data_IF_864443947097
#
_entry.id   IF_864443947097
#
_cell.length_a   1.000
_cell.length_b   1.000
_cell.length_c   1.000
_cell.angle_alpha   90.00
_cell.angle_beta   90.00
_cell.angle_gamma   90.00
#
_symmetry.space_group_name_H-M   'P 1'
#
loop_
_entity.id
_entity.type
_entity.pdbx_description
1 polymer ?
#
# COMPACT_ATOMS: atom_id res chain seq x y z
N UNK A 1 3.14 -5.17 -20.59
CA UNK A 1 3.63 -5.89 -19.43
C UNK A 1 4.92 -5.73 -20.13
N UNK A 2 5.57 -4.26 -20.04
CA UNK A 2 7.14 -3.91 -20.56
C UNK A 2 7.81 -3.84 -19.58
N UNK A 3 7.45 -3.59 -17.78
CA UNK A 3 8.10 -3.40 -17.02
C UNK A 3 8.73 -4.53 -16.25
N UNK A 4 7.83 -5.90 -16.25
CA UNK A 4 8.85 -7.52 -15.59
C UNK A 4 9.86 -7.69 -16.13
N UNK A 5 10.53 -7.00 -17.12
CA UNK A 5 12.21 -7.67 -17.63
C UNK A 5 13.42 -6.74 -17.36
N UNK A 6 12.53 -5.52 -16.49
CA UNK A 6 13.55 -4.16 -16.33
C UNK A 6 13.31 -3.97 -14.87
N UNK A 7 12.84 -5.20 -14.03
CA UNK A 7 12.77 -4.40 -12.24
C UNK A 7 12.99 -5.83 -12.01
N UNK A 8 13.78 -5.37 -10.67
CA UNK A 8 14.62 -6.92 -9.84
C UNK A 8 13.70 -7.52 -9.69
N UNK A 9 14.24 -9.22 -9.21
CA UNK A 9 13.38 -10.54 -8.75
C UNK A 9 12.82 -10.14 -7.77
N UNK A 10 12.88 -9.57 -7.01
CA UNK A 10 12.82 -9.02 -5.78
C UNK A 10 11.03 -8.09 -5.89
N UNK A 11 11.37 -7.18 -6.63
CA UNK A 11 10.06 -6.51 -7.74
C UNK A 11 8.86 -7.11 -8.16
N UNK A 12 9.71 -8.39 -9.39
CA UNK A 12 8.80 -8.98 -9.88
C UNK A 12 7.51 -9.85 -9.11
N UNK A 13 8.62 -10.04 -7.89
CA UNK A 13 7.49 -11.10 -6.95
C UNK A 13 6.61 -10.04 -6.12
N UNK A 14 7.09 -8.68 -5.58
CA UNK A 14 5.82 -8.14 -5.23
C UNK A 14 4.75 -7.88 -6.03
N UNK A 15 4.91 -7.34 -7.90
CA UNK A 15 4.10 -7.06 -8.73
C UNK A 15 3.24 -8.09 -9.29
N UNK A 16 4.49 -9.62 -9.38
CA UNK A 16 2.87 -11.02 -9.48
C UNK A 16 2.07 -10.89 -7.95
N UNK A 17 2.17 -10.25 -7.21
CA UNK A 17 1.49 -10.87 -5.80
C UNK A 17 0.41 -9.72 -5.67
N UNK A 18 0.25 -8.30 -6.44
CA UNK A 18 -0.47 -7.38 -6.53
C UNK A 18 -1.14 -7.35 -7.78
N UNK A 19 -0.97 -8.69 -8.94
CA UNK A 19 -1.48 -8.20 -10.20
C UNK A 19 -2.68 -8.63 -10.61
N UNK A 20 -3.52 -9.63 -9.34
CA UNK A 20 -4.95 -9.44 -9.56
C UNK A 20 -5.66 -9.02 -9.20
N UNK A 21 -4.92 -8.02 -8.26
CA UNK A 21 -5.92 -6.99 -7.30
C UNK A 21 -5.86 -5.63 -8.30
N UNK A 22 -4.74 -5.57 -9.12
CA UNK A 22 -5.17 -4.52 -10.61
C UNK A 22 -5.58 -5.04 -11.54
N UNK A 23 -6.17 -6.07 -11.95
CA UNK A 23 -6.73 -6.89 -12.99
C UNK A 23 -8.08 -6.59 -12.52
N UNK A 24 -8.81 -7.41 -10.97
CA UNK A 24 -9.89 -6.96 -10.87
C UNK A 24 -10.04 -4.80 -10.72
N UNK A 25 -9.67 -4.49 -10.44
CA UNK A 25 -9.44 -2.68 -10.40
C UNK A 25 -10.11 -2.70 -11.88
N UNK A 26 -9.14 -2.76 -12.85
CA UNK A 26 -9.31 -2.37 -14.17
C UNK A 26 -10.66 -3.15 -14.70
N UNK A 27 -10.88 -4.18 -14.79
CA UNK A 27 -12.41 -5.27 -14.71
C UNK A 27 -13.56 -4.22 -14.46
N UNK A 28 -13.53 -4.12 -12.85
CA UNK A 28 -14.39 -3.10 -12.38
C UNK A 28 -14.38 -1.85 -13.07
N UNK A 29 -13.33 -1.28 -13.31
CA UNK A 29 -13.73 0.16 -13.80
C UNK A 29 -14.52 -0.09 -15.99
N UNK A 30 -13.85 -0.98 -16.08
CA UNK A 30 -14.61 -1.76 -17.60
C UNK A 30 -15.94 -2.17 -17.25
N UNK A 31 -16.08 -2.67 -16.18
CA UNK A 31 -17.79 -3.11 -15.78
C UNK A 31 -18.32 -2.13 -15.16
N UNK A 32 -18.13 -1.08 -14.44
CA UNK A 32 -18.76 0.33 -14.20
C UNK A 32 -19.14 1.51 -15.35
N UNK A 33 -18.16 1.31 -16.17
CA UNK A 33 -18.34 2.16 -17.80
C UNK A 33 -19.29 1.42 -18.53
N UNK A 34 -19.67 0.30 -18.61
CA UNK A 34 -20.39 -0.37 -19.37
C UNK A 34 -22.05 -0.18 -18.87
N UNK A 35 -22.04 -0.57 -17.64
CA UNK A 35 -23.16 -0.31 -16.77
C UNK A 35 -23.42 1.61 -17.23
N UNK A 36 -22.76 2.55 -16.70
CA UNK A 36 -23.13 3.50 -16.89
C UNK A 36 -23.47 4.08 -18.57
N UNK A 37 -23.44 3.04 -19.58
CA UNK A 37 -23.48 3.57 -21.15
C UNK A 37 -25.03 2.60 -21.40
N UNK A 38 -25.08 1.66 -20.85
CA UNK A 38 -26.00 1.08 -20.93
C UNK A 38 -27.27 1.16 -19.90
N UNK A 39 -27.36 1.84 -18.95
CA UNK A 39 -28.06 2.09 -17.72
C UNK A 39 -29.19 3.40 -18.65
N UNK A 40 -30.48 3.41 -18.06
CA UNK A 40 -30.87 4.41 -17.86
C UNK A 40 -30.62 5.63 -16.62
N UNK A 41 -29.94 5.23 -16.17
CA UNK A 41 -29.68 6.09 -14.79
C UNK A 41 -28.56 6.63 -15.04
N UNK A 42 -28.71 8.57 -14.64
CA UNK A 42 -28.14 9.39 -15.06
C UNK A 42 -27.14 9.72 -13.53
N UNK A 43 -25.83 10.00 -13.57
CA UNK A 43 -25.16 9.88 -12.74
C UNK A 43 -25.56 11.89 -12.24
N UNK A 44 -25.88 11.27 -10.35
CA UNK A 44 -26.13 12.27 -9.81
C UNK A 44 -25.49 12.93 -8.81
N UNK A 45 -25.15 14.27 -8.76
CA UNK A 45 -24.55 14.81 -7.38
C UNK A 45 -24.16 13.89 -5.98
N UNK A 46 -25.36 13.31 -5.86
CA UNK A 46 -25.79 12.50 -4.82
C UNK A 46 -25.10 10.61 -4.79
N UNK A 47 -24.87 10.67 -5.98
CA UNK A 47 -24.36 9.36 -6.19
C UNK A 47 -22.93 8.74 -5.67
N UNK A 48 -22.95 7.74 -5.19
CA UNK A 48 -21.58 7.61 -4.02
C UNK A 48 -20.68 6.37 -5.08
N UNK A 49 -21.27 5.97 -5.85
CA UNK A 49 -20.93 4.57 -6.58
C UNK A 49 -18.99 4.46 -6.99
N UNK A 50 -18.46 5.76 -7.15
CA UNK A 50 -16.94 5.97 -7.41
C UNK A 50 -16.25 6.04 -6.20
N UNK A 51 -16.61 6.28 -5.41
CA UNK A 51 -16.05 6.13 -3.61
C UNK A 51 -15.99 5.02 -3.29
N UNK A 52 -17.73 4.26 -3.50
CA UNK A 52 -18.29 2.89 -2.98
C UNK A 52 -16.87 1.71 -3.75
N UNK A 53 -16.79 2.10 -5.13
CA UNK A 53 -15.90 0.94 -5.24
C UNK A 53 -14.69 1.16 -4.66
N UNK A 54 -13.91 2.00 -3.77
CA UNK A 54 -12.69 2.42 -3.08
C UNK A 54 -12.88 1.61 -1.82
N UNK A 55 -14.19 1.57 -1.45
CA UNK A 55 -13.94 1.07 -0.08
C UNK A 55 -13.88 -0.10 0.47
N UNK A 56 -13.46 -1.33 -0.17
CA UNK A 56 -12.73 -2.20 -0.27
C UNK A 56 -11.39 -2.29 0.12
N UNK A 57 -10.94 -1.49 -0.47
CA UNK A 57 -9.61 -1.21 -0.95
C UNK A 57 -8.75 -0.22 0.61
N UNK A 58 -9.93 0.46 0.94
CA UNK A 58 -9.72 1.64 1.78
C UNK A 58 -9.73 0.75 3.24
N UNK A 59 -10.70 -0.42 3.46
CA UNK A 59 -10.87 -1.26 4.77
C UNK A 59 -9.26 -1.96 4.58
N UNK A 60 -9.22 -2.81 3.40
CA UNK A 60 -7.79 -3.75 3.19
C UNK A 60 -6.76 -2.53 4.00
N UNK A 61 -6.64 -1.87 3.24
CA UNK A 61 -5.60 -0.97 3.53
C UNK A 61 -4.88 -0.68 4.69
N UNK A 62 -6.18 -0.10 5.69
CA UNK A 62 -5.88 -0.68 7.30
C UNK A 62 -6.31 -1.53 7.73
N UNK A 63 -6.22 -2.68 7.61
CA UNK A 63 -5.80 -3.69 8.08
C UNK A 63 -4.91 -4.34 7.73
N UNK A 64 -4.19 -3.94 6.67
CA UNK A 64 -2.26 -3.93 6.33
C UNK A 64 -1.49 -2.99 7.17
N UNK A 65 -2.43 -1.83 7.87
CA UNK A 65 -1.73 -1.08 8.61
C UNK A 65 -1.68 -1.78 10.11
N UNK A 66 -2.52 -2.76 10.70
CA UNK A 66 -2.55 -3.04 11.72
C UNK A 66 -2.09 -4.30 12.13
N UNK A 67 -1.23 -5.22 11.03
CA UNK A 67 -0.75 -6.64 11.21
C UNK A 67 0.45 -5.78 11.23
N UNK A 68 1.12 -4.77 10.81
CA UNK A 68 2.25 -4.35 11.55
C UNK A 68 2.63 -4.41 12.87
N UNK A 69 1.30 -4.30 13.91
CA UNK A 69 1.71 -4.81 15.23
C UNK A 69 2.45 -6.15 15.86
N UNK A 70 1.76 -6.94 14.76
CA UNK A 70 1.92 -8.55 14.81
C UNK A 70 3.57 -8.86 14.07
N UNK A 71 4.24 -7.71 13.25
CA UNK A 71 5.57 -8.53 12.66
C UNK A 71 6.93 -8.51 13.34
N UNK A 72 7.52 -9.65 13.08
CA UNK A 72 8.69 -10.01 13.94
C UNK A 72 9.77 -10.32 12.77
N UNK A 73 11.12 -9.28 13.15
CA UNK A 73 12.26 -10.28 12.22
C UNK A 73 12.73 -10.98 13.23
N UNK A 74 13.07 -12.05 13.38
CA UNK A 74 13.54 -12.33 13.97
C UNK A 74 13.09 -12.69 15.54
N UNK A 75 13.85 -12.10 16.77
CA UNK A 75 13.81 -12.09 18.08
C UNK A 75 13.03 -10.47 18.14
N UNK A 76 13.24 -9.31 17.30
CA UNK A 76 12.83 -8.10 17.41
C UNK A 76 11.41 -7.82 16.75
N UNK A 77 10.37 -7.21 17.12
CA UNK A 77 9.06 -6.94 16.92
C UNK A 77 9.16 -5.61 16.39
N UNK A 78 8.04 -5.27 15.10
CA UNK A 78 8.24 -3.97 14.53
C UNK A 78 7.78 -3.33 15.28
N UNK A 79 8.92 -1.71 15.53
CA UNK A 79 8.89 -1.02 16.97
C UNK A 79 6.82 -0.34 16.73
N UNK A 80 6.35 -0.46 17.52
CA UNK A 80 5.07 -0.98 18.14
C UNK A 80 4.59 0.90 17.77
N UNK A 81 5.52 1.71 18.33
CA UNK A 81 5.37 2.94 18.24
C UNK A 81 4.93 3.50 16.87
N UNK A 82 5.81 3.28 16.00
CA UNK A 82 5.93 3.69 14.33
C UNK A 82 4.64 2.41 13.80
N UNK A 83 3.99 1.52 13.85
CA UNK A 83 2.71 0.78 13.99
C UNK A 83 1.35 1.96 14.32
N UNK A 84 1.83 2.11 15.43
CA UNK A 84 0.73 2.75 16.45
C UNK A 84 0.70 4.24 15.21
N UNK A 85 1.83 5.20 15.09
CA UNK A 85 1.01 6.33 14.31
C UNK A 85 0.83 6.21 13.43
N UNK A 86 1.36 5.35 12.34
CA UNK A 86 1.05 4.91 10.69
C UNK A 86 -0.69 4.59 11.00
N UNK A 87 -0.94 3.58 11.55
CA UNK A 87 -2.11 3.25 11.85
C UNK A 87 -3.43 4.40 12.13
N UNK A 88 -2.71 4.94 13.35
CA UNK A 88 -3.86 6.04 13.79
C UNK A 88 -3.73 7.29 12.50
N UNK A 89 -2.70 7.39 11.69
CA UNK A 89 -2.79 8.38 10.42
C UNK A 89 -3.77 7.66 9.33
N UNK A 90 -3.39 6.13 9.13
CA UNK A 90 -4.47 5.56 8.27
C UNK A 90 -5.89 5.76 8.71
N UNK A 91 -6.30 5.14 9.91
CA UNK A 91 -7.81 5.65 10.54
C UNK A 91 -8.27 6.68 10.15
N UNK A 92 -7.31 7.89 10.64
CA UNK A 92 -8.00 9.10 10.93
C UNK A 92 -8.01 9.82 9.74
N UNK A 93 -7.20 9.37 8.42
CA UNK A 93 -8.01 9.40 7.53
C UNK A 93 -8.73 9.09 6.39
N UNK A 94 -8.29 7.99 7.14
CA UNK A 94 -9.95 6.62 6.38
C UNK A 94 -11.30 7.71 6.91
N UNK A 95 -11.28 7.64 8.52
CA UNK A 95 -12.06 8.70 8.76
C UNK A 95 -12.87 10.13 7.98
N UNK A 96 -11.82 10.93 7.56
CA UNK A 96 -12.03 12.05 6.72
C UNK A 96 -12.61 11.56 5.45
N UNK A 97 -12.28 10.66 4.68
CA UNK A 97 -12.85 10.13 3.58
C UNK A 97 -14.36 10.02 3.69
N UNK A 98 -14.24 8.84 4.62
CA UNK A 98 -15.53 8.97 4.59
C UNK A 98 -16.95 10.28 5.20
N UNK A 99 -16.54 10.64 6.19
CA UNK A 99 -17.04 12.15 5.98
C UNK A 99 -17.04 12.67 4.78
N UNK A 100 -15.97 12.99 3.94
CA UNK A 100 -16.13 13.61 2.59
C UNK A 100 -17.15 13.02 1.60
N UNK A 101 -17.59 11.73 1.86
CA UNK A 101 -18.43 10.46 1.00
C UNK A 101 -19.90 11.26 1.62
N UNK A 102 -19.78 11.09 2.67
CA UNK A 102 -21.09 11.48 3.76
C UNK A 102 -21.95 12.71 3.00
N UNK A 103 -20.93 13.81 2.99
CA UNK A 103 -21.13 15.02 2.10
C UNK A 103 -21.56 14.97 0.88
N UNK A 104 -21.07 14.02 0.38
CA UNK A 104 -21.55 13.85 -1.57
C UNK A 104 -23.01 12.82 -0.90
N UNK A 105 -23.13 12.05 -0.38
CA UNK A 105 -24.59 11.49 0.25
C UNK A 105 -25.63 11.91 0.27
N UNK A 106 -25.15 13.60 0.85
CA UNK A 106 -25.85 14.47 1.67
C UNK A 106 -26.19 15.27 0.52
N UNK A 107 -25.97 15.76 -0.53
CA UNK A 107 -25.98 16.57 -1.84
C UNK A 107 -25.48 17.84 -1.29
N UNK A 108 -24.29 18.01 -0.82
CA UNK A 108 -23.56 19.18 -0.14
C UNK A 108 -22.66 19.80 -1.20
N UNK A 109 -22.50 18.85 -2.22
CA UNK A 109 -21.52 19.23 -3.06
C UNK A 109 -22.66 19.07 -4.57
N UNK A 110 -22.16 20.25 -5.84
CA UNK A 110 -22.52 19.92 -7.20
C UNK A 110 -21.96 19.13 -7.69
N UNK A 111 -22.16 18.60 -8.97
CA UNK A 111 -22.04 17.66 -9.26
C UNK A 111 -20.49 17.30 -9.77
N UNK A 112 -19.65 18.16 -10.08
CA UNK A 112 -18.35 18.43 -10.80
C UNK A 112 -17.31 18.09 -9.55
N UNK A 113 -18.05 18.48 -8.33
CA UNK A 113 -17.32 18.76 -6.99
C UNK A 113 -17.55 17.39 -6.28
N UNK A 114 -18.89 16.58 -6.47
CA UNK A 114 -18.63 15.56 -6.43
C UNK A 114 -18.26 14.32 -7.02
N UNK A 115 -18.06 14.53 -7.95
CA UNK A 115 -17.12 13.79 -9.02
C UNK A 115 -15.96 13.90 -8.56
N UNK A 116 -14.83 14.92 -8.03
CA UNK A 116 -13.90 15.03 -7.60
C UNK A 116 -13.42 14.52 -6.73
N UNK A 117 -14.43 14.56 -5.44
CA UNK A 117 -14.25 14.10 -4.45
C UNK A 117 -14.27 12.53 -4.45
N UNK A 118 -15.04 12.31 -5.18
CA UNK A 118 -15.34 10.66 -5.04
C UNK A 118 -13.76 9.92 -5.90
N UNK A 119 -13.51 10.88 -7.21
CA UNK A 119 -12.09 10.46 -7.51
C UNK A 119 -10.98 10.43 -6.73
N UNK A 120 -10.87 11.41 -5.45
CA UNK A 120 -10.28 11.86 -5.04
C UNK A 120 -10.29 10.51 -3.63
N UNK A 121 -11.77 10.31 -3.09
CA UNK A 121 -11.85 8.91 -2.20
C UNK A 121 -11.02 7.37 -2.76
N UNK A 122 -11.55 7.10 -4.36
CA UNK A 122 -11.11 6.06 -4.75
C UNK A 122 -9.03 5.91 -4.87
N UNK A 123 -8.82 7.46 -5.29
CA UNK A 123 -7.45 7.03 -5.18
C UNK A 123 -6.90 7.20 -4.47
N UNK A 124 -6.87 7.66 -3.06
CA UNK A 124 -6.83 7.71 -1.92
C UNK A 124 -6.81 6.07 -1.19
N UNK A 125 -8.06 5.52 -1.40
CA UNK A 125 -8.22 4.41 -1.17
C UNK A 125 -7.36 2.78 -1.61
N UNK A 126 -6.90 3.20 -3.34
CA UNK A 126 -5.99 2.64 -4.01
C UNK A 126 -4.90 2.70 -3.74
N UNK A 127 -4.56 4.12 -3.16
CA UNK A 127 -2.65 4.01 -2.51
C UNK A 127 -3.03 3.59 -0.96
N UNK A 128 -3.70 3.58 -0.34
CA UNK A 128 -3.56 3.13 0.70
C UNK A 128 -3.46 1.53 0.86
N UNK A 129 -3.89 1.01 -0.14
CA UNK A 129 -4.18 -0.67 -0.06
C UNK A 129 -2.45 -0.96 -0.75
N UNK A 130 -2.51 -0.30 -1.52
CA UNK A 130 -1.00 -0.60 -2.23
C UNK A 130 0.09 -0.51 -1.50
N UNK A 131 -0.09 0.68 -0.46
CA UNK A 131 1.17 1.11 0.48
C UNK A 131 0.95 0.27 1.21
N UNK A 132 0.29 -0.26 2.08
CA UNK A 132 -0.06 -1.52 3.10
C UNK A 132 0.77 -2.82 2.83
N UNK A 133 0.04 -3.47 1.91
CA UNK A 133 0.85 -4.35 0.76
C UNK A 133 2.28 -4.43 0.63
N UNK A 134 2.56 -3.11 0.40
CA UNK A 134 3.69 -2.90 -0.31
C UNK A 134 4.96 -2.78 1.25
N UNK A 135 4.28 -2.40 2.33
CA UNK A 135 5.07 -2.66 3.35
C UNK A 135 5.47 -4.14 4.03
N UNK A 136 3.87 -4.61 4.03
CA UNK A 136 3.66 -6.11 4.14
C UNK A 136 4.74 -7.07 3.98
N UNK A 137 4.81 -6.49 2.47
CA UNK A 137 5.91 -7.43 1.73
C UNK A 137 7.32 -6.94 1.90
N UNK A 138 7.43 -6.31 1.76
CA UNK A 138 8.97 -5.74 2.74
C UNK A 138 9.23 -6.39 3.88
N UNK A 139 8.27 -6.72 4.90
CA UNK A 139 8.33 -7.00 5.98
C UNK A 139 8.21 -8.09 6.20
N UNK A 140 7.99 -8.95 5.25
CA UNK A 140 7.51 -10.48 5.47
C UNK A 140 8.63 -10.68 4.39
N UNK A 141 9.56 -10.34 4.01
CA UNK A 141 11.10 -10.89 2.92
C UNK A 141 11.84 -10.35 4.38
N UNK A 142 11.61 -9.56 4.84
CA UNK A 142 12.86 -9.06 6.02
C UNK A 142 14.03 -8.26 5.28
N UNK A 143 13.47 -7.61 4.12
CA UNK A 143 14.10 -6.84 3.51
C UNK A 143 13.15 -6.08 2.66
N UNK A 144 13.98 -4.73 2.03
CA UNK A 144 13.33 -3.36 1.21
C UNK A 144 13.95 -3.26 0.25
N UNK A 145 13.54 -2.91 -0.54
CA UNK A 145 14.21 -2.44 -2.24
C UNK A 145 13.14 -1.47 -2.69
N UNK A 146 14.26 0.10 -3.54
CA UNK A 146 13.39 0.91 -4.21
C UNK A 146 12.85 0.34 -5.62
N UNK A 147 11.87 0.31 -6.05
CA UNK A 147 11.45 0.30 -7.15
C UNK A 147 12.65 0.71 -8.45
N UNK A 148 13.82 -0.53 -9.28
CA UNK A 148 14.18 0.19 -10.12
C UNK A 148 13.39 0.94 -11.07
N UNK A 149 12.30 0.88 -11.66
CA UNK A 149 11.18 1.39 -12.31
C UNK A 149 11.21 2.71 -12.76
N UNK A 150 10.47 3.04 -10.83
CA UNK A 150 10.34 4.22 -10.15
C UNK A 150 11.66 5.31 -10.23
N UNK A 151 12.60 4.56 -9.50
CA UNK A 151 13.62 5.25 -9.83
C UNK A 151 14.40 5.70 -11.35
N UNK A 152 14.18 5.09 -12.47
CA UNK A 152 14.50 5.53 -13.69
C UNK A 152 13.19 6.55 -14.18
N UNK A 153 11.68 6.65 -13.81
CA UNK A 153 10.72 7.49 -14.14
C UNK A 153 11.03 8.61 -13.39
N UNK A 154 11.18 8.74 -12.26
CA UNK A 154 11.58 9.86 -11.38
C UNK A 154 13.13 10.54 -11.93
N UNK A 155 14.12 9.60 -12.09
CA UNK A 155 15.13 10.69 -12.69
C UNK A 155 15.03 11.18 -14.09
N UNK A 156 14.08 11.14 -14.87
CA UNK A 156 13.56 11.69 -16.11
C UNK A 156 12.62 12.50 -15.62
N UNK A 157 11.69 12.60 -14.72
CA UNK A 157 11.15 13.80 -13.94
C UNK A 157 11.91 14.67 -13.35
N UNK A 158 12.61 15.92 -14.28
CA UNK A 158 13.55 16.15 -13.58
C UNK A 158 13.37 17.37 -12.09
N UNK A 159 13.80 16.40 -10.91
CA UNK A 159 13.18 17.05 -10.05
C UNK A 159 14.80 17.66 -8.89
N UNK A 160 14.55 18.31 -8.43
CA UNK A 160 15.79 18.93 -7.23
C UNK A 160 16.11 18.14 -6.31
N UNK A 161 14.83 17.58 -5.76
CA UNK A 161 14.74 16.30 -4.68
C UNK A 161 15.19 15.27 -4.55
N UNK A 162 16.28 14.72 -4.45
CA UNK A 162 16.80 13.46 -4.57
C UNK A 162 16.38 12.35 -3.28
N UNK A 163 15.12 12.98 -3.02
CA UNK A 163 14.67 12.34 -2.06
C UNK A 163 14.00 10.74 -2.05
N UNK A 164 14.05 10.33 -3.08
CA UNK A 164 13.58 8.57 -3.79
C UNK A 164 15.09 7.72 -3.61
N UNK A 165 16.54 9.12 -4.14
CA UNK A 165 17.53 8.00 -4.11
C UNK A 165 18.08 8.10 -2.82
N UNK A 166 17.77 8.81 -1.90
CA UNK A 166 17.76 9.19 -0.31
C UNK A 166 17.05 7.89 0.70
N UNK A 167 15.83 7.36 0.14
CA UNK A 167 14.93 6.28 0.03
C UNK A 167 15.89 5.07 -0.65
N UNK A 168 16.44 5.30 -1.54
CA UNK A 168 16.73 4.23 -2.29
C UNK A 168 17.99 3.83 -1.36
N UNK A 169 19.25 4.57 -0.73
CA UNK A 169 20.29 4.32 -0.23
C UNK A 169 19.91 3.82 1.66
N UNK A 170 19.10 4.61 2.04
CA UNK A 170 17.99 3.84 3.34
C UNK A 170 17.74 2.42 3.37
N UNK A 171 17.23 1.87 2.06
CA UNK A 171 16.97 0.73 1.94
C UNK A 171 18.47 -0.62 2.23
N UNK A 172 19.38 0.09 1.76
CA UNK A 172 20.49 -0.52 2.08
C UNK A 172 20.82 -0.75 3.67
N UNK A 173 20.86 -0.10 3.93
CA UNK A 173 21.35 0.45 5.63
C UNK A 173 20.27 -0.84 6.51
N UNK A 174 19.00 -0.71 5.89
CA UNK A 174 17.92 -1.11 6.77
C UNK A 174 18.21 -2.55 6.17
N UNK A 175 18.23 -3.11 5.34
CA UNK A 175 18.70 -4.64 4.63
C UNK A 175 19.75 -5.16 5.78
N UNK A 176 21.22 -4.12 5.96
CA UNK A 176 22.08 -4.91 6.84
C UNK A 176 21.58 -5.19 7.89
N UNK A 177 21.39 -3.97 8.64
CA UNK A 177 20.78 -4.70 10.02
C UNK A 177 19.82 -5.76 10.39
N UNK A 178 18.77 -5.72 9.18
CA UNK A 178 18.17 -6.96 9.70
C UNK A 178 18.80 -8.26 8.94
N UNK A 179 19.91 -8.35 8.46
CA UNK A 179 20.73 -9.35 7.99
C UNK A 179 21.67 -9.69 9.58
N UNK A 180 22.62 -9.08 9.87
CA UNK A 180 22.69 -8.69 11.64
C UNK A 180 21.42 -9.61 12.65
N UNK A 181 20.65 -9.10 12.77
CA UNK A 181 19.27 -9.43 13.49
C UNK A 181 19.77 -10.68 13.08
N UNK A 182 18.76 -11.28 11.95
CA UNK A 182 18.55 -12.70 11.78
C UNK A 182 19.91 -13.44 12.11
N UNK A 183 21.13 -13.16 11.93
CA UNK A 183 22.29 -14.18 12.04
C UNK A 183 22.21 -14.23 13.57
N UNK A 184 21.98 -12.97 14.36
CA UNK A 184 22.36 -13.15 15.92
C UNK A 184 21.18 -14.15 16.03
N UNK A 185 19.73 -13.43 16.35
CA UNK A 185 18.70 -15.35 16.63
C UNK A 185 19.23 -15.93 16.08
N UNK A 186 19.67 -16.45 15.00
CA UNK A 186 19.82 -18.10 14.22
C UNK A 186 21.06 -18.75 15.39
N UNK A 187 21.92 -17.83 15.27
CA UNK A 187 23.15 -18.17 16.76
C UNK A 187 22.56 -18.39 18.38
N UNK A 188 21.82 -17.56 18.64
CA UNK A 188 21.01 -18.08 19.84
C UNK A 188 20.06 -19.27 19.87
N UNK A 189 19.31 -19.68 18.64
CA UNK A 189 18.63 -20.74 18.46
C UNK A 189 19.56 -22.26 18.20
N UNK A 190 20.74 -22.24 17.98
CA UNK A 190 21.45 -22.99 17.87
C UNK A 190 22.36 -23.37 19.18
N UNK A 191 22.31 -22.22 19.98
CA UNK A 191 23.44 -22.25 22.05
C UNK A 191 22.28 -22.88 22.50
N UNK A 192 20.74 -22.41 22.17
CA UNK A 192 19.97 -23.08 23.21
C UNK A 192 19.24 -24.27 22.81
N UNK A 193 19.50 -25.29 21.40
CA UNK A 193 19.19 -26.54 21.29
C UNK A 193 20.82 -27.34 21.64
N UNK A 194 21.47 -26.64 21.71
CA UNK A 194 23.16 -27.15 21.83
C UNK A 194 23.02 -27.67 23.67
N UNK A 195 22.42 -26.40 24.39
CA UNK A 195 22.25 -26.48 25.19
C UNK A 195 21.04 -27.87 25.68
N UNK A 196 19.85 -28.47 25.34
CA UNK A 196 19.06 -28.84 25.74
C UNK A 196 19.48 -30.34 25.18
N UNK A 197 20.45 -30.21 24.25
CA UNK A 197 21.00 -32.13 23.99
C UNK A 197 21.71 -32.05 24.89
N UNK A 198 22.35 -31.64 26.05
CA UNK A 198 23.00 -32.01 27.18
C UNK A 198 22.36 -32.10 28.33
#
# INVERSE_FOLDING_TARGET
>A
MATLKKSSPYMIEFYRGVRIEFISLVSLFIFTLILYNLSSMKFTNTAIDISMAGFGFLVFGNIGTFRLFTYKVGSRSYPKKVAFFLSLFSVSTSFYFLYLTFKVANGEYNIVQSLWVQITVLSYSITLYFFAKQLYFFMDKGRAEASPILLSILKKVRNNNNLYEQMASGTTLFNQELIKERATHSRELRRKHKQKRK
#
